data_IF_110556853636
#
_entry.id   IF_110556853636
#
_cell.length_a   1.000
_cell.length_b   1.000
_cell.length_c   1.000
_cell.angle_alpha   90.00
_cell.angle_beta   90.00
_cell.angle_gamma   90.00
#
_symmetry.space_group_name_H-M   'P 1'
#
loop_
_entity.id
_entity.type
_entity.pdbx_description
1 polymer ?
#
# COMPACT_ATOMS: atom_id res chain seq x y z
N UNK A 1 -22.17 -17.61 -29.60
CA UNK A 1 -21.61 -16.22 -29.32
C UNK A 1 -21.31 -15.81 -30.88
N UNK A 2 -21.90 -14.56 -31.47
CA UNK A 2 -21.61 -14.30 -32.30
C UNK A 2 -20.16 -13.57 -33.07
N UNK A 3 -20.05 -13.62 -34.44
CA UNK A 3 -18.88 -13.02 -34.90
C UNK A 3 -18.68 -11.95 -34.49
N UNK A 4 -17.43 -10.97 -34.55
CA UNK A 4 -18.19 -9.37 -34.11
C UNK A 4 -17.78 -9.21 -32.33
N UNK A 5 -18.29 -10.04 -31.94
CA UNK A 5 -18.48 -10.24 -30.09
C UNK A 5 -17.24 -9.50 -29.50
N UNK A 6 -16.83 -8.92 -28.85
CA UNK A 6 -15.62 -8.93 -27.80
C UNK A 6 -15.98 -9.41 -26.24
N UNK A 7 -15.32 -10.49 -25.90
CA UNK A 7 -14.97 -10.72 -24.52
C UNK A 7 -13.67 -10.00 -23.68
N UNK A 8 -14.11 -9.51 -22.23
CA UNK A 8 -13.54 -8.87 -21.36
C UNK A 8 -13.32 -9.60 -20.05
N UNK A 9 -12.38 -9.71 -19.72
CA UNK A 9 -11.51 -10.42 -18.28
C UNK A 9 -11.30 -9.41 -17.67
N UNK A 10 -11.49 -9.32 -16.76
CA UNK A 10 -11.61 -8.51 -15.79
C UNK A 10 -11.08 -8.92 -14.28
N UNK A 11 -10.45 -8.21 -13.66
CA UNK A 11 -10.33 -8.29 -11.80
C UNK A 11 -10.66 -7.46 -11.04
N UNK A 12 -11.41 -7.26 -10.28
CA UNK A 12 -11.40 -6.08 -9.35
C UNK A 12 -10.71 -6.19 -8.19
N UNK A 13 -10.27 -5.11 -7.62
CA UNK A 13 -9.60 -5.44 -6.38
C UNK A 13 -8.53 -5.76 -6.45
N UNK A 14 -7.67 -5.23 -7.14
CA UNK A 14 -5.97 -5.53 -7.11
C UNK A 14 -5.15 -4.53 -7.83
N UNK A 15 -4.67 -3.83 -6.87
CA UNK A 15 -3.87 -2.27 -7.81
C UNK A 15 -2.45 -2.45 -8.18
N UNK A 16 -2.00 -3.16 -7.03
CA UNK A 16 -0.42 -3.12 -6.62
C UNK A 16 0.21 -3.69 -7.70
N UNK A 17 1.41 -3.11 -8.77
CA UNK A 17 2.68 -3.51 -9.40
C UNK A 17 3.01 -4.99 -8.98
N UNK A 18 3.45 -5.46 -8.03
CA UNK A 18 3.62 -6.50 -7.13
C UNK A 18 3.00 -7.91 -7.96
N UNK A 19 1.87 -8.36 -8.29
CA UNK A 19 1.51 -9.20 -9.60
C UNK A 19 1.50 -8.95 -10.43
N UNK A 20 2.31 -10.46 -11.30
CA UNK A 20 2.51 -10.39 -12.64
C UNK A 20 1.36 -11.76 -12.93
N UNK A 21 0.78 -11.05 -13.45
CA UNK A 21 0.13 -11.90 -14.46
C UNK A 21 0.49 -12.32 -15.80
N UNK A 22 -0.24 -13.96 -16.06
CA UNK A 22 0.53 -14.51 -17.38
C UNK A 22 -0.67 -14.72 -18.09
N UNK A 23 -0.92 -14.32 -19.22
CA UNK A 23 -2.45 -15.01 -20.26
C UNK A 23 -1.23 -15.56 -21.25
N UNK A 24 -1.69 -17.19 -21.52
CA UNK A 24 -1.53 -18.14 -22.28
C UNK A 24 -2.88 -17.99 -24.00
N UNK A 25 -2.31 -18.21 -24.53
CA UNK A 25 -3.75 -17.70 -25.86
C UNK A 25 -4.85 -18.48 -25.87
N UNK A 26 -5.88 -17.89 -25.47
CA UNK A 26 -7.19 -17.72 -25.30
C UNK A 26 -7.83 -18.99 -26.61
N UNK A 27 -8.76 -20.28 -26.30
CA UNK A 27 -8.38 -20.88 -27.18
C UNK A 27 -10.39 -21.55 -27.07
N UNK A 28 -11.13 -22.23 -27.58
CA UNK A 28 -12.57 -22.65 -27.90
C UNK A 28 -12.43 -24.36 -27.72
N UNK A 29 -13.18 -24.26 -26.74
CA UNK A 29 -13.15 -26.14 -26.06
C UNK A 29 -14.25 -26.74 -26.64
N UNK A 30 -14.59 -27.97 -26.84
CA UNK A 30 -15.81 -28.46 -27.26
C UNK A 30 -16.69 -27.62 -28.22
N UNK A 31 -15.98 -27.00 -28.96
CA UNK A 31 -16.95 -26.64 -30.55
C UNK A 31 -16.10 -26.29 -31.71
N UNK A 32 -16.88 -25.97 -32.64
CA UNK A 32 -16.15 -24.64 -33.18
C UNK A 32 -16.06 -23.24 -33.23
N UNK A 33 -15.07 -22.04 -33.76
CA UNK A 33 -15.05 -20.77 -32.82
C UNK A 33 -13.52 -20.19 -33.45
N UNK A 34 -13.27 -19.31 -33.67
CA UNK A 34 -11.90 -18.35 -33.67
C UNK A 34 -12.29 -17.10 -32.96
N UNK A 35 -10.69 -16.40 -32.47
CA UNK A 35 -10.87 -15.69 -31.27
C UNK A 35 -9.24 -15.38 -31.71
N UNK A 36 -9.37 -13.51 -31.44
CA UNK A 36 -8.19 -12.88 -31.55
C UNK A 36 -7.81 -12.17 -30.51
N UNK A 37 -6.54 -12.21 -29.54
CA UNK A 37 -6.32 -11.47 -28.71
C UNK A 37 -6.33 -9.76 -29.46
N UNK A 38 -7.35 -8.85 -29.10
CA UNK A 38 -7.67 -7.53 -29.02
C UNK A 38 -6.78 -6.44 -28.57
N UNK A 39 -6.67 -7.28 -27.30
CA UNK A 39 -5.77 -6.25 -25.66
C UNK A 39 -5.18 -7.57 -24.94
N UNK A 40 -4.14 -7.30 -24.92
CA UNK A 40 -3.53 -7.86 -23.37
C UNK A 40 -3.37 -7.30 -22.55
N UNK A 41 -2.51 -7.83 -21.43
CA UNK A 41 -1.78 -7.55 -19.89
C UNK A 41 -1.01 -6.10 -20.83
N UNK A 42 -1.00 -4.99 -19.83
CA UNK A 42 0.19 -4.11 -19.81
C UNK A 42 1.63 -4.43 -19.82
N UNK A 43 2.36 -3.75 -20.25
CA UNK A 43 3.26 -4.25 -20.66
C UNK A 43 4.98 -3.64 -19.39
N UNK A 44 4.39 -2.17 -19.55
CA UNK A 44 5.38 -1.40 -18.17
C UNK A 44 4.05 -0.70 -18.07
N UNK A 45 5.00 0.09 -17.00
CA UNK A 45 4.16 1.77 -16.46
C UNK A 45 3.65 2.55 -17.37
N UNK A 46 4.09 2.88 -18.17
CA UNK A 46 3.75 3.62 -19.57
C UNK A 46 2.52 3.61 -19.94
N UNK A 47 1.99 2.08 -20.39
CA UNK A 47 1.08 1.74 -21.30
C UNK A 47 0.06 1.58 -19.65
N UNK A 48 0.70 1.27 -18.46
CA UNK A 48 -0.45 1.39 -17.31
C UNK A 48 -0.94 2.84 -17.24
N UNK A 49 -0.41 3.73 -17.06
CA UNK A 49 -0.51 5.14 -16.84
C UNK A 49 -0.94 5.63 -17.91
N UNK A 50 -0.56 5.92 -19.06
CA UNK A 50 -1.03 6.16 -20.21
C UNK A 50 -1.80 6.24 -21.31
N UNK A 51 -2.42 4.59 -21.09
CA UNK A 51 -3.11 3.59 -22.06
C UNK A 51 -2.23 3.35 -22.97
N UNK A 52 -2.00 2.07 -23.30
CA UNK A 52 -1.43 1.54 -24.39
C UNK A 52 -1.69 1.88 -25.58
N UNK A 53 -0.78 2.35 -26.91
CA UNK A 53 -1.15 2.83 -27.68
C UNK A 53 -1.59 1.78 -28.76
N UNK A 54 -2.60 1.00 -28.94
CA UNK A 54 -2.69 -0.73 -29.11
C UNK A 54 -3.78 -0.32 -30.08
N UNK A 55 -4.04 -1.28 -31.36
CA UNK A 55 -4.76 -1.01 -32.60
C UNK A 55 -6.22 -0.97 -32.32
N UNK A 56 -6.70 -1.32 -31.16
CA UNK A 56 -8.49 -1.58 -31.24
C UNK A 56 -8.57 -0.40 -29.99
N UNK A 57 -8.89 1.26 -30.75
CA UNK A 57 -9.10 2.61 -30.17
C UNK A 57 -10.09 2.18 -28.61
N UNK A 58 -9.21 2.18 -27.64
CA UNK A 58 -9.77 2.40 -26.58
C UNK A 58 -8.81 3.79 -25.80
N UNK A 59 -8.76 4.61 -25.89
CA UNK A 59 -7.69 5.62 -25.23
C UNK A 59 -8.72 5.88 -24.20
N UNK A 60 -7.70 5.39 -22.95
CA UNK A 60 -8.09 5.74 -21.26
C UNK A 60 -8.99 6.87 -21.22
N UNK A 61 -10.23 6.72 -20.55
CA UNK A 61 -11.13 7.82 -20.56
C UNK A 61 -12.04 6.44 -19.20
N UNK A 62 -11.12 6.77 -17.90
CA UNK A 62 -11.52 6.19 -16.86
C UNK A 62 -11.43 4.88 -16.84
N UNK A 63 -9.99 4.23 -16.11
CA UNK A 63 -9.63 3.55 -15.24
C UNK A 63 -10.90 3.80 -13.83
N UNK A 64 -12.09 2.33 -13.82
CA UNK A 64 -12.48 2.72 -12.57
C UNK A 64 -11.58 2.53 -11.82
N UNK A 65 -11.35 3.31 -10.42
CA UNK A 65 -10.06 2.92 -9.78
C UNK A 65 -10.11 1.21 -8.88
N UNK A 66 -10.97 0.60 -9.19
CA UNK A 66 -10.88 -0.91 -8.68
C UNK A 66 -11.15 -1.76 -9.66
N UNK A 67 -10.52 -1.64 -10.93
CA UNK A 67 -10.62 -2.65 -11.93
C UNK A 67 -9.20 -2.76 -12.57
N UNK A 68 -8.92 -3.98 -13.28
CA UNK A 68 -7.94 -4.27 -13.68
C UNK A 68 -8.63 -5.07 -14.75
N UNK A 69 -7.89 -4.60 -16.11
CA UNK A 69 -8.59 -5.41 -17.06
C UNK A 69 -7.02 -6.55 -17.63
N UNK A 70 -7.58 -7.49 -17.85
CA UNK A 70 -6.99 -8.67 -18.01
C UNK A 70 -6.24 -9.31 -19.43
N UNK A 71 -7.47 -9.01 -20.56
CA UNK A 71 -7.23 -9.12 -21.64
C UNK A 71 -9.11 -8.79 -22.06
N UNK A 72 -8.70 -8.36 -24.00
CA UNK A 72 -10.36 -8.05 -24.60
C UNK A 72 -9.85 -8.75 -25.44
N UNK A 73 -10.26 -10.07 -26.05
CA UNK A 73 -10.68 -10.64 -27.21
C UNK A 73 -11.69 -10.34 -28.30
N UNK A 74 -11.38 -10.23 -29.38
CA UNK A 74 -12.73 -10.87 -30.35
C UNK A 74 -13.10 -11.60 -30.77
N UNK A 75 -14.16 -12.49 -30.88
CA UNK A 75 -14.74 -13.27 -31.72
C UNK A 75 -14.39 -13.28 -33.31
N UNK A 76 -14.02 -13.92 -33.64
CA UNK A 76 -14.09 -13.82 -35.71
C UNK A 76 -14.47 -14.57 -36.25
N UNK A 77 -14.85 -15.62 -35.88
CA UNK A 77 -16.06 -16.71 -36.18
C UNK A 77 -16.38 -17.35 -34.70
N UNK A 78 -17.66 -17.39 -35.33
CA UNK A 78 -19.14 -17.21 -34.53
C UNK A 78 -18.78 -19.27 -33.49
N UNK A 79 -19.02 -18.98 -32.01
CA UNK A 79 -19.26 -20.43 -31.73
C UNK A 79 -20.34 -20.72 -31.83
N UNK A 80 -19.74 -22.33 -31.39
CA UNK A 80 -20.99 -23.26 -31.96
C UNK A 80 -21.28 -23.08 -30.04
N UNK A 81 -22.90 -23.78 -30.44
CA UNK A 81 -23.51 -24.12 -29.41
C UNK A 81 -22.85 -25.18 -28.19
N UNK A 82 -22.69 -24.92 -27.04
CA UNK A 82 -22.23 -25.73 -26.30
C UNK A 82 -20.42 -25.37 -25.94
N UNK A 83 -20.06 -24.97 -27.09
CA UNK A 83 -18.20 -24.48 -26.69
C UNK A 83 -18.22 -23.67 -25.80
N UNK A 84 -16.97 -24.01 -25.02
CA UNK A 84 -16.55 -23.12 -24.01
C UNK A 84 -15.45 -22.28 -24.94
N UNK A 85 -15.48 -20.86 -23.93
CA UNK A 85 -14.10 -20.62 -23.94
C UNK A 85 -13.14 -20.05 -22.94
N UNK A 86 -11.96 -20.53 -23.43
CA UNK A 86 -10.99 -20.81 -22.02
C UNK A 86 -9.79 -19.78 -21.67
N UNK A 87 -9.63 -19.26 -21.05
CA UNK A 87 -8.42 -18.11 -20.56
C UNK A 87 -7.68 -18.47 -19.58
N UNK A 88 -6.64 -19.48 -20.20
CA UNK A 88 -5.72 -19.90 -18.85
C UNK A 88 -5.07 -18.65 -18.22
N UNK A 89 -5.17 -18.58 -17.24
CA UNK A 89 -4.24 -17.36 -16.74
C UNK A 89 -3.05 -17.69 -15.75
N UNK A 90 -2.27 -17.29 -15.68
CA UNK A 90 -1.19 -17.97 -14.32
C UNK A 90 -0.98 -16.39 -13.72
N UNK A 91 -0.71 -16.51 -12.46
CA UNK A 91 -0.60 -15.47 -11.23
C UNK A 91 0.96 -15.72 -10.41
N UNK A 92 1.56 -14.63 -10.45
CA UNK A 92 1.99 -14.75 -9.04
C UNK A 92 1.66 -14.47 -7.93
N UNK A 93 1.50 -14.86 -7.15
CA UNK A 93 0.81 -14.25 -5.92
C UNK A 93 2.04 -12.78 -5.51
N UNK A 94 1.40 -11.95 -4.57
CA UNK A 94 1.52 -10.87 -4.30
C UNK A 94 2.21 -11.32 -2.64
N UNK A 95 3.07 -10.65 -2.51
CA UNK A 95 3.58 -10.57 -1.12
C UNK A 95 3.15 -10.01 -0.15
N UNK A 96 1.70 -9.20 -0.80
CA UNK A 96 0.62 -8.77 0.78
C UNK A 96 -0.35 -9.95 0.20
N UNK A 97 -0.54 -10.37 1.91
CA UNK A 97 -2.24 -10.71 2.21
C UNK A 97 -3.00 -10.08 2.90
N UNK A 98 -4.47 -10.61 2.85
CA UNK A 98 -5.72 -10.10 3.23
C UNK A 98 -5.98 -8.96 2.30
N UNK A 99 -6.01 -9.67 1.11
CA UNK A 99 -6.37 -8.65 -0.28
C UNK A 99 -7.69 -9.65 -1.33
N UNK A 100 -8.45 -9.48 -0.80
CA UNK A 100 -9.55 -9.65 -1.89
C UNK A 100 -9.74 -9.46 -3.02
N UNK A 101 -9.93 -9.59 -4.24
CA UNK A 101 -10.99 -9.41 -5.24
C UNK A 101 -11.56 -10.07 -5.65
N UNK A 102 -12.48 -10.05 -7.41
CA UNK A 102 -12.97 -11.01 -8.48
C UNK A 102 -12.99 -11.09 -9.58
N UNK A 103 -12.44 -11.91 -10.29
CA UNK A 103 -12.35 -11.83 -11.58
C UNK A 103 -13.85 -12.27 -12.50
N UNK A 104 -14.15 -11.45 -12.95
CA UNK A 104 -15.42 -10.84 -13.76
C UNK A 104 -15.08 -11.37 -15.35
N UNK A 105 -16.31 -11.80 -16.34
CA UNK A 105 -16.12 -11.66 -17.55
C UNK A 105 -17.43 -11.28 -18.25
N UNK A 106 -16.97 -10.34 -19.06
CA UNK A 106 -18.23 -9.33 -20.14
C UNK A 106 -17.99 -9.37 -21.24
N UNK A 107 -19.48 -9.12 -21.58
CA UNK A 107 -19.41 -9.49 -23.29
C UNK A 107 -19.81 -8.06 -24.34
N UNK A 108 -19.49 -7.83 -24.60
CA UNK A 108 -19.73 -6.87 -26.07
C UNK A 108 -20.46 -7.35 -27.04
N UNK A 109 -21.96 -7.56 -27.64
CA UNK A 109 -22.11 -7.96 -28.67
C UNK A 109 -22.04 -7.24 -29.98
N UNK A 110 -21.87 -7.89 -30.91
CA UNK A 110 -21.49 -6.58 -32.55
C UNK A 110 -22.31 -5.10 -32.34
N UNK A 111 -23.31 -5.07 -31.98
CA UNK A 111 -24.08 -3.79 -32.10
C UNK A 111 -24.39 -3.01 -30.73
N UNK A 112 -23.84 -3.87 -29.86
CA UNK A 112 -24.25 -3.64 -27.90
C UNK A 112 -23.09 -2.41 -28.25
N UNK A 113 -23.43 -1.20 -27.50
CA UNK A 113 -22.29 -0.11 -26.86
C UNK A 113 -21.85 -0.33 -25.71
N UNK A 114 -22.20 -1.36 -25.12
CA UNK A 114 -21.93 -1.12 -23.75
C UNK A 114 -21.38 -3.37 -23.62
N UNK A 115 -21.02 -3.37 -22.40
CA UNK A 115 -20.03 -4.98 -22.09
C UNK A 115 -21.19 -4.80 -20.90
N UNK A 116 -22.35 -6.01 -21.13
CA UNK A 116 -22.55 -6.68 -20.04
C UNK A 116 -22.19 -7.97 -19.37
N UNK A 117 -22.44 -7.74 -17.97
CA UNK A 117 -22.03 -8.74 -17.41
C UNK A 117 -21.89 -10.63 -17.62
N UNK A 118 -21.74 -11.35 -17.78
CA UNK A 118 -21.20 -13.21 -17.78
C UNK A 118 -20.99 -13.54 -16.52
N UNK A 119 -22.17 -14.28 -15.47
CA UNK A 119 -22.51 -14.92 -14.48
C UNK A 119 -22.11 -14.02 -13.55
N UNK A 120 -21.57 -14.60 -12.20
CA UNK A 120 -21.55 -14.23 -11.11
C UNK A 120 -19.82 -13.88 -11.24
N UNK A 121 -19.57 -12.90 -10.51
CA UNK A 121 -17.58 -12.66 -10.38
C UNK A 121 -17.28 -13.63 -9.60
N UNK A 122 -16.44 -14.50 -9.81
CA UNK A 122 -14.96 -15.39 -9.19
C UNK A 122 -14.33 -14.90 -8.16
N UNK A 123 -14.53 -14.67 -7.07
CA UNK A 123 -13.74 -14.14 -5.75
C UNK A 123 -12.58 -15.02 -5.91
N UNK A 124 -11.52 -14.01 -5.53
CA UNK A 124 -10.09 -14.54 -5.50
C UNK A 124 -9.34 -13.42 -4.04
N UNK A 125 -8.28 -14.62 -3.41
CA UNK A 125 -8.21 -14.12 -2.06
C UNK A 125 -6.76 -14.48 -1.75
N UNK A 126 -5.81 -13.42 -1.76
CA UNK A 126 -4.54 -13.60 -1.36
C UNK A 126 -4.21 -14.03 0.54
N UNK A 127 -4.05 -15.01 0.69
CA UNK A 127 -3.63 -15.64 2.19
C UNK A 127 -2.27 -15.72 2.36
N UNK A 128 -1.92 -15.23 3.60
CA UNK A 128 -0.79 -15.14 4.34
C UNK A 128 0.10 -16.84 3.77
N UNK A 129 1.65 -16.73 3.48
CA UNK A 129 2.02 -17.57 3.32
C UNK A 129 2.52 -18.67 4.33
N UNK A 130 2.97 -19.90 4.92
CA UNK A 130 3.68 -20.09 5.74
C UNK A 130 4.38 -19.58 6.94
N UNK A 131 3.79 -19.98 8.17
CA UNK A 131 4.43 -19.66 9.03
C UNK A 131 6.10 -19.08 9.25
N UNK A 132 7.06 -18.50 9.37
CA UNK A 132 8.38 -18.12 9.09
C UNK A 132 8.95 -17.32 10.34
N UNK A 133 7.73 -16.25 11.00
CA UNK A 133 8.47 -15.42 12.21
C UNK A 133 7.64 -15.58 13.78
N UNK A 134 7.90 -15.19 14.42
CA UNK A 134 7.18 -14.99 15.29
C UNK A 134 7.36 -12.69 15.56
N UNK A 135 6.46 -12.39 16.07
CA UNK A 135 6.65 -11.22 16.18
C UNK A 135 5.82 -10.38 18.02
N UNK A 136 6.85 -9.58 18.57
CA UNK A 136 6.44 -9.35 19.79
C UNK A 136 6.34 -7.40 19.91
N UNK A 137 5.43 -6.95 19.95
CA UNK A 137 5.34 -5.12 19.83
C UNK A 137 4.65 -4.77 21.35
N UNK A 138 5.25 -3.70 21.77
CA UNK A 138 4.91 -2.88 23.22
C UNK A 138 4.44 -1.92 22.61
N UNK A 139 3.89 -1.32 23.36
CA UNK A 139 3.47 0.68 23.26
C UNK A 139 4.39 1.00 23.39
N UNK A 140 5.16 2.28 22.73
CA UNK A 140 5.95 2.54 23.39
C UNK A 140 5.47 3.93 24.45
N UNK A 141 4.72 4.26 24.44
CA UNK A 141 4.14 5.23 25.35
C UNK A 141 3.01 4.67 26.16
N UNK A 142 2.32 5.39 27.26
CA UNK A 142 1.58 5.01 28.19
C UNK A 142 0.28 5.37 27.70
N UNK A 143 -1.01 5.06 28.04
CA UNK A 143 -2.39 5.54 27.76
C UNK A 143 -2.56 5.95 28.98
N UNK A 144 -3.84 6.57 28.91
CA UNK A 144 -4.39 7.88 29.39
C UNK A 144 -4.67 7.17 31.26
N UNK A 145 -4.36 5.99 31.35
CA UNK A 145 -4.81 5.45 32.77
C UNK A 145 -2.65 5.33 32.89
N UNK A 146 -1.70 5.25 32.39
CA UNK A 146 -0.13 5.05 32.83
C UNK A 146 -0.19 3.25 32.27
N UNK A 147 -0.85 2.90 31.68
CA UNK A 147 -0.19 1.29 31.49
C UNK A 147 -0.38 1.22 29.64
N UNK A 148 0.65 0.15 29.60
CA UNK A 148 0.53 -0.24 28.01
C UNK A 148 -0.02 -1.90 27.84
N UNK A 149 0.11 -1.82 26.59
CA UNK A 149 -0.19 -2.86 25.80
C UNK A 149 0.95 -3.90 24.97
N UNK A 150 1.27 -5.03 24.99
CA UNK A 150 1.68 -5.85 24.17
C UNK A 150 0.49 -6.34 23.74
N UNK A 151 1.28 -6.92 21.84
CA UNK A 151 0.58 -7.83 21.30
C UNK A 151 1.73 -8.83 20.70
N UNK A 152 1.88 -10.14 20.57
CA UNK A 152 2.14 -11.27 20.19
C UNK A 152 1.25 -11.74 18.60
N UNK A 153 2.37 -11.72 17.61
CA UNK A 153 1.57 -12.69 16.15
C UNK A 153 2.33 -13.30 15.49
N UNK A 154 2.22 -14.33 14.88
CA UNK A 154 3.16 -14.75 13.87
C UNK A 154 2.81 -14.25 12.29
N UNK A 155 3.96 -13.94 11.80
CA UNK A 155 4.22 -13.73 10.05
C UNK A 155 4.68 -14.82 9.14
N UNK A 156 4.28 -14.69 8.38
CA UNK A 156 5.38 -15.06 6.90
C UNK A 156 6.70 -14.05 6.87
N UNK A 157 7.39 -14.56 5.58
CA UNK A 157 8.29 -14.05 5.07
C UNK A 157 8.14 -12.99 4.85
N UNK A 158 7.03 -12.37 4.26
CA UNK A 158 6.94 -11.09 3.60
C UNK A 158 6.35 -10.19 4.50
N UNK A 159 6.53 -10.77 6.42
CA UNK A 159 5.97 -9.65 7.16
C UNK A 159 4.39 -9.87 7.59
N UNK A 160 3.31 -10.84 6.74
CA UNK A 160 2.01 -10.83 6.59
C UNK A 160 1.80 -11.64 7.77
N UNK A 161 0.51 -10.81 8.69
CA UNK A 161 -0.08 -11.64 9.46
C UNK A 161 -0.67 -13.13 9.35
N UNK A 162 -0.68 -13.82 10.40
CA UNK A 162 -0.96 -15.39 10.07
C UNK A 162 -2.29 -15.61 11.18
N UNK A 163 -3.47 -15.44 10.80
CA UNK A 163 -4.96 -15.13 11.56
C UNK A 163 -5.24 -16.49 11.95
N UNK A 164 -4.45 -18.06 11.40
CA UNK A 164 -4.25 -19.36 12.04
C UNK A 164 -3.57 -19.61 12.97
N UNK A 165 -2.45 -19.05 13.39
CA UNK A 165 -1.60 -18.96 13.90
C UNK A 165 -1.95 -19.71 15.58
N UNK A 166 -1.58 -20.22 16.23
CA UNK A 166 -2.05 -20.71 17.41
C UNK A 166 -1.51 -20.86 18.78
N UNK A 167 -1.69 -21.16 19.97
CA UNK A 167 -1.09 -21.73 21.27
C UNK A 167 -0.72 -20.86 22.05
N UNK A 168 0.47 -20.74 23.21
CA UNK A 168 0.62 -20.37 24.07
C UNK A 168 2.38 -19.94 23.85
N UNK A 169 2.81 -18.60 23.94
CA UNK A 169 3.99 -17.28 23.59
C UNK A 169 4.39 -17.15 25.10
N UNK A 170 6.12 -17.56 25.30
CA UNK A 170 6.49 -17.08 26.42
C UNK A 170 6.89 -15.95 26.55
N UNK A 171 6.75 -14.85 26.88
CA UNK A 171 6.99 -13.60 27.60
C UNK A 171 8.22 -13.47 28.84
N UNK A 172 9.24 -12.77 28.51
CA UNK A 172 10.43 -12.47 29.54
C UNK A 172 10.73 -10.79 28.97
N UNK A 173 10.36 -10.19 30.17
CA UNK A 173 11.35 -8.96 29.74
C UNK A 173 12.92 -8.99 30.43
N UNK A 174 13.79 -7.86 30.10
CA UNK A 174 14.78 -7.89 30.14
C UNK A 174 15.09 -6.99 31.45
N UNK A 175 14.41 -5.64 31.84
CA UNK A 175 14.02 -5.26 32.85
C UNK A 175 12.67 -5.15 34.12
N UNK A 176 12.20 -4.34 34.71
CA UNK A 176 11.04 -3.94 35.45
C UNK A 176 9.97 -4.26 35.08
N UNK A 177 8.62 -4.87 34.62
CA UNK A 177 7.92 -4.95 34.22
C UNK A 177 6.39 -5.06 34.85
N UNK A 178 5.99 -4.71 35.55
CA UNK A 178 4.89 -5.05 36.47
C UNK A 178 3.62 -5.35 35.39
N UNK A 179 2.96 -6.22 35.82
CA UNK A 179 1.95 -6.71 35.24
C UNK A 179 1.94 -7.55 33.87
N UNK A 180 3.26 -7.71 33.51
CA UNK A 180 3.79 -9.12 32.48
C UNK A 180 3.41 -10.37 33.40
N UNK A 181 2.45 -11.10 32.32
CA UNK A 181 2.46 -12.49 32.58
C UNK A 181 3.66 -13.13 31.71
N UNK A 182 4.26 -14.21 32.34
CA UNK A 182 5.27 -15.53 31.92
C UNK A 182 4.61 -15.86 30.61
N UNK A 183 3.17 -15.86 30.53
CA UNK A 183 3.11 -16.92 29.21
C UNK A 183 1.48 -15.83 28.88
N UNK A 184 1.35 -15.97 27.29
CA UNK A 184 0.23 -15.31 26.90
C UNK A 184 -0.35 -15.93 25.54
N UNK A 185 -1.95 -16.40 25.82
CA UNK A 185 -1.98 -17.68 24.73
C UNK A 185 -2.88 -16.45 23.28
N UNK A 186 -2.58 -16.68 22.34
CA UNK A 186 -2.80 -16.73 21.14
C UNK A 186 -4.20 -16.77 20.70
N UNK A 187 -5.31 -15.57 20.37
CA UNK A 187 -6.89 -15.36 20.25
C UNK A 187 -7.11 -16.17 18.87
N UNK A 188 -8.41 -15.95 18.62
CA UNK A 188 -8.68 -16.56 17.38
C UNK A 188 -8.27 -15.68 16.22
N UNK A 189 -7.94 -14.58 16.30
CA UNK A 189 -7.55 -14.01 15.59
C UNK A 189 -6.23 -13.68 15.17
N UNK A 190 -5.27 -14.64 15.57
CA UNK A 190 -3.83 -14.97 15.38
C UNK A 190 -3.34 -14.29 16.45
N UNK A 191 -3.81 -13.12 17.16
CA UNK A 191 -2.42 -12.31 18.11
C UNK A 191 -3.09 -12.46 20.07
N UNK A 192 -1.58 -13.03 20.34
CA UNK A 192 -1.79 -13.27 22.03
C UNK A 192 -1.89 -11.05 22.98
N UNK A 193 -2.71 -11.23 23.66
CA UNK A 193 -2.54 -9.95 24.06
C UNK A 193 -2.52 -9.68 25.45
N UNK A 194 -1.76 -9.01 26.00
CA UNK A 194 -1.72 -8.44 27.53
C UNK A 194 -1.12 -7.11 27.51
N UNK A 195 -2.62 -6.42 28.59
CA UNK A 195 -2.77 -5.30 28.61
C UNK A 195 -2.79 -4.76 30.05
N UNK A 196 -3.01 -3.63 30.39
CA UNK A 196 -2.29 -3.23 31.82
C UNK A 196 -1.07 -3.38 32.29
N UNK A 197 -0.33 -3.29 31.57
CA UNK A 197 1.44 -3.40 32.34
C UNK A 197 1.60 -2.00 32.42
N UNK A 198 2.63 -2.21 33.13
CA UNK A 198 3.53 -0.41 33.43
C UNK A 198 5.41 -0.90 33.49
N UNK A 199 6.03 0.00 33.01
CA UNK A 199 7.31 0.04 33.30
C UNK A 199 7.71 0.36 33.85
N UNK A 200 8.64 -0.34 35.10
CA UNK A 200 9.14 0.20 36.14
C UNK A 200 10.82 0.22 36.65
N UNK A 201 11.34 0.37 34.90
CA UNK A 201 12.79 0.68 34.95
C UNK A 201 13.62 2.14 34.52
N UNK A 202 14.70 2.43 35.02
CA UNK A 202 15.32 3.44 35.06
C UNK A 202 15.82 3.20 33.46
N UNK A 203 15.59 2.34 32.91
CA UNK A 203 16.08 2.81 31.58
C UNK A 203 15.10 1.85 30.10
N UNK A 204 15.95 1.86 28.94
CA UNK A 204 15.27 1.18 28.29
C UNK A 204 14.81 -0.61 28.03
N UNK A 205 13.41 -1.02 28.31
CA UNK A 205 13.37 -2.54 28.50
C UNK A 205 12.83 -3.10 27.34
N UNK A 206 12.72 -4.30 26.67
CA UNK A 206 12.62 -4.82 25.57
C UNK A 206 11.95 -6.43 26.51
N UNK A 207 10.53 -6.88 25.72
CA UNK A 207 10.11 -8.19 25.92
C UNK A 207 11.39 -9.08 24.79
N UNK A 208 11.08 -10.20 25.34
CA UNK A 208 11.73 -11.37 24.50
C UNK A 208 10.04 -12.27 24.64
N UNK A 209 9.89 -12.65 23.28
CA UNK A 209 8.66 -13.60 23.11
C UNK A 209 9.26 -14.86 22.48
N UNK A 210 8.66 -16.17 23.08
CA UNK A 210 9.30 -17.49 22.38
C UNK A 210 7.87 -18.14 22.55
N UNK A 211 7.90 -19.11 21.48
CA UNK A 211 7.46 -20.11 20.74
C UNK A 211 8.19 -21.19 21.06
N UNK A 212 8.34 -21.86 22.30
CA UNK A 212 8.87 -23.01 22.30
C UNK A 212 9.16 -24.17 21.43
N UNK A 213 7.39 -24.50 20.62
CA UNK A 213 7.15 -25.90 20.33
C UNK A 213 7.78 -25.81 18.47
N UNK A 214 8.02 -24.32 18.42
CA UNK A 214 8.39 -24.13 16.62
C UNK A 214 9.44 -23.48 17.02
N UNK A 215 9.77 -23.42 17.90
CA UNK A 215 11.49 -23.02 18.23
C UNK A 215 11.47 -21.21 17.64
N UNK A 216 10.84 -20.64 17.62
CA UNK A 216 10.50 -19.14 17.25
C UNK A 216 10.83 -18.02 18.98
N UNK A 217 11.15 -17.11 18.17
CA UNK A 217 11.56 -15.98 19.20
C UNK A 217 11.77 -14.97 18.60
N UNK A 218 11.73 -13.53 19.49
CA UNK A 218 11.68 -12.39 18.89
C UNK A 218 11.44 -11.46 19.82
N UNK A 219 12.23 -10.24 19.44
CA UNK A 219 12.31 -9.27 20.72
C UNK A 219 11.54 -7.61 20.76
N UNK A 220 10.49 -7.14 21.14
CA UNK A 220 9.83 -5.93 20.88
C UNK A 220 10.74 -4.97 20.45
N UNK A 221 10.20 -3.76 20.06
CA UNK A 221 10.77 -2.26 20.56
C UNK A 221 11.18 -2.13 21.65
N UNK A 222 11.88 -1.29 22.21
CA UNK A 222 12.45 -0.55 23.34
C UNK A 222 11.54 -0.01 24.04
N UNK A 223 10.56 0.13 25.18
CA UNK A 223 10.27 0.98 25.98
C UNK A 223 10.64 1.54 26.85
N UNK A 224 10.02 2.28 27.94
CA UNK A 224 10.76 3.03 29.17
C UNK A 224 9.61 3.75 29.41
N UNK A 225 10.12 4.14 30.77
CA UNK A 225 9.10 5.06 32.20
C UNK A 225 9.30 5.88 30.91
N UNK A 226 7.72 6.93 31.23
CA UNK A 226 7.47 8.10 30.57
C UNK A 226 8.70 9.41 31.11
N UNK A 227 9.12 10.12 29.78
CA UNK A 227 10.01 10.98 30.41
C UNK A 227 9.78 12.82 29.70
N UNK A 228 10.32 13.59 29.87
CA UNK A 228 9.82 14.84 29.83
C UNK A 228 9.66 14.94 27.75
N UNK A 229 10.05 14.03 27.20
CA UNK A 229 9.21 13.85 25.55
C UNK A 229 9.35 12.34 25.52
N UNK A 230 8.11 12.66 25.08
CA UNK A 230 7.32 11.28 24.53
C UNK A 230 8.09 10.79 23.50
N UNK A 231 7.93 9.45 23.79
CA UNK A 231 8.58 8.12 22.61
C UNK A 231 7.63 7.38 21.89
N UNK A 232 7.34 7.10 20.79
CA UNK A 232 5.99 6.94 19.99
C UNK A 232 6.51 6.16 18.74
N UNK A 233 5.71 4.82 18.67
CA UNK A 233 6.33 4.12 17.00
C UNK A 233 4.71 4.58 16.30
N UNK A 234 5.43 5.11 15.08
CA UNK A 234 4.36 5.26 14.14
C UNK A 234 4.63 5.03 12.49
N UNK A 235 3.81 5.06 12.07
CA UNK A 235 3.64 4.39 10.25
C UNK A 235 3.22 5.74 10.05
N UNK A 236 3.73 6.87 9.50
CA UNK A 236 3.03 8.09 8.48
C UNK A 236 3.55 8.07 7.42
N UNK A 237 3.73 7.09 6.62
CA UNK A 237 3.79 7.10 5.00
C UNK A 237 3.38 5.61 4.33
N UNK A 238 2.40 5.18 4.08
CA UNK A 238 2.13 4.48 3.80
C UNK A 238 0.51 4.45 2.99
N UNK A 239 0.53 3.53 1.75
CA UNK A 239 -0.65 3.33 0.54
C UNK A 239 -1.50 2.91 0.87
N UNK A 240 -2.64 3.13 0.65
CA UNK A 240 -3.57 1.48 0.76
C UNK A 240 -4.31 1.57 -0.86
N UNK A 241 -5.49 1.30 -1.13
CA UNK A 241 -6.23 1.08 -2.35
C UNK A 241 -6.81 2.47 -2.67
N UNK A 242 -6.81 3.32 -2.22
CA UNK A 242 -6.91 5.00 -2.95
C UNK A 242 -6.05 5.51 -3.47
N UNK A 243 -5.12 4.86 -3.31
CA UNK A 243 -3.99 5.09 -4.65
C UNK A 243 -3.52 3.98 -5.62
N UNK A 244 -2.52 4.15 -6.48
CA UNK A 244 -2.58 3.31 -8.19
C UNK A 244 -1.58 2.32 -7.40
N UNK A 245 -0.53 2.50 -6.31
CA UNK A 245 0.11 1.33 -5.61
C UNK A 245 0.13 0.62 -4.53
N UNK A 246 -0.84 1.20 -3.60
CA UNK A 246 -1.38 0.38 -2.35
C UNK A 246 -2.48 -0.73 -2.71
N UNK A 247 -2.74 -1.72 -1.98
CA UNK A 247 -3.87 -2.90 -2.58
C UNK A 247 -4.52 -2.63 -1.20
N UNK A 248 -4.26 -2.55 0.04
CA UNK A 248 -5.14 -2.99 1.26
C UNK A 248 -6.13 -1.54 1.48
N UNK A 249 -7.32 -2.37 1.85
CA UNK A 249 -8.34 -1.43 2.38
C UNK A 249 -8.09 -0.36 3.77
N UNK A 250 -8.55 0.64 2.81
CA UNK A 250 -8.23 1.68 4.30
C UNK A 250 -8.71 1.13 6.19
N UNK A 251 -9.11 1.10 5.68
CA UNK A 251 -10.00 0.18 7.42
C UNK A 251 -9.26 -0.77 7.74
N UNK A 252 -8.82 -1.91 6.78
CA UNK A 252 -7.92 -2.85 7.16
C UNK A 252 -6.44 -2.60 7.06
N UNK A 253 -6.16 -1.55 6.88
CA UNK A 253 -4.58 -0.52 7.23
C UNK A 253 -4.52 -0.69 8.39
N UNK A 254 -5.35 0.41 8.54
CA UNK A 254 -5.73 1.75 10.24
C UNK A 254 -5.52 0.33 11.30
N UNK A 255 -6.47 -0.29 10.94
CA UNK A 255 -6.54 -1.72 12.04
C UNK A 255 -5.40 -2.43 12.24
N UNK A 256 -4.80 -3.22 10.86
CA UNK A 256 -3.43 -3.86 11.30
C UNK A 256 -2.58 -3.11 11.98
N UNK A 257 -2.17 -1.51 11.63
CA UNK A 257 -1.70 -0.67 12.86
C UNK A 257 -1.87 -0.59 13.70
N UNK A 258 -2.98 -0.36 14.31
CA UNK A 258 -3.33 -0.36 15.98
C UNK A 258 -3.39 -1.75 16.41
N UNK A 259 -3.91 -2.38 15.48
CA UNK A 259 -4.42 -4.21 16.35
C UNK A 259 -2.86 -5.12 16.09
N UNK A 260 -2.46 -4.98 15.46
CA UNK A 260 -0.65 -5.67 14.96
C UNK A 260 0.34 -5.36 15.00
N UNK A 261 0.70 -4.10 14.46
CA UNK A 261 1.72 -3.67 14.80
C UNK A 261 2.05 -2.76 16.32
N UNK A 262 0.91 -2.60 16.91
CA UNK A 262 0.41 -1.91 18.22
C UNK A 262 1.13 -0.64 18.07
N UNK A 263 0.96 -0.07 17.10
CA UNK A 263 1.46 1.57 16.98
C UNK A 263 0.71 2.59 17.76
N UNK A 264 1.02 3.48 18.02
CA UNK A 264 0.88 4.91 18.52
C UNK A 264 0.28 6.11 17.53
N UNK A 265 0.68 5.73 16.80
CA UNK A 265 0.27 6.72 15.36
C UNK A 265 0.30 6.42 13.89
N UNK A 266 -0.07 6.97 13.38
CA UNK A 266 -0.76 6.54 11.68
C UNK A 266 -0.82 7.94 10.99
N UNK A 267 -0.25 7.83 9.48
CA UNK A 267 -0.98 8.98 8.97
C UNK A 267 -0.83 8.38 7.34
N UNK A 268 -1.96 7.54 6.79
CA UNK A 268 -2.28 7.20 5.16
C UNK A 268 -2.13 8.31 4.55
N UNK A 269 -1.02 8.16 3.34
CA UNK A 269 -0.53 8.89 2.45
C UNK A 269 -0.69 8.33 1.22
N UNK A 270 -1.73 8.31 0.40
CA UNK A 270 -2.12 7.85 -0.85
C UNK A 270 -2.12 9.57 -1.67
N UNK A 271 -1.39 9.02 -2.74
CA UNK A 271 -1.14 9.95 -3.74
C UNK A 271 -1.85 11.08 -3.91
N UNK A 272 -2.39 11.90 -3.20
CA UNK A 272 -3.12 12.73 -3.93
C UNK A 272 -4.25 12.80 -4.03
N UNK A 273 -5.37 12.28 -2.97
CA UNK A 273 -6.74 12.15 -3.01
C UNK A 273 -7.77 12.85 -2.74
N UNK A 274 -8.93 12.79 -3.88
CA UNK A 274 -9.83 13.77 -3.71
C UNK A 274 -10.82 13.18 -4.34
N UNK A 275 -12.12 14.57 -3.51
CA UNK A 275 -13.35 13.94 -4.05
C UNK A 275 -13.59 12.85 -2.82
N UNK A 276 -14.52 11.77 -3.30
CA UNK A 276 -14.51 10.88 -2.63
C UNK A 276 -13.42 9.58 -1.64
N UNK A 277 -12.53 9.94 -2.49
CA UNK A 277 -11.46 9.14 -1.88
C UNK A 277 -10.90 9.86 -0.54
N UNK A 278 -10.59 11.30 -0.88
CA UNK A 278 -10.56 12.20 0.24
C UNK A 278 -11.18 11.76 1.25
N UNK A 279 -12.39 12.45 1.17
CA UNK A 279 -13.86 11.83 1.94
C UNK A 279 -13.32 10.25 2.68
N UNK A 280 -13.17 9.20 1.80
CA UNK A 280 -13.14 8.01 2.91
C UNK A 280 -11.96 8.61 3.74
N UNK A 281 -10.62 8.35 3.40
CA UNK A 281 -9.70 8.86 4.24
C UNK A 281 -9.73 9.89 5.61
N UNK A 282 -10.37 10.86 4.91
CA UNK A 282 -11.18 11.45 6.56
C UNK A 282 -11.73 10.66 7.35
N UNK A 283 -12.79 10.19 6.83
CA UNK A 283 -13.64 9.36 7.47
C UNK A 283 -12.85 8.05 8.49
N UNK A 284 -11.99 7.64 7.64
CA UNK A 284 -11.06 6.29 8.42
C UNK A 284 -10.27 6.72 9.30
N UNK A 285 -9.41 7.67 9.45
CA UNK A 285 -8.85 8.68 10.29
C UNK A 285 -9.74 8.67 11.88
N UNK A 286 -10.83 9.36 11.31
CA UNK A 286 -11.33 9.97 12.46
C UNK A 286 -12.35 8.35 12.96
N UNK A 287 -12.91 7.39 12.50
CA UNK A 287 -13.03 6.10 13.15
C UNK A 287 -11.86 5.43 14.22
N UNK A 288 -11.35 5.88 13.67
CA UNK A 288 -10.04 4.49 14.19
C UNK A 288 -8.81 5.90 14.88
N UNK A 289 -9.22 7.21 15.19
CA UNK A 289 -8.57 8.18 16.79
C UNK A 289 -9.63 7.56 18.17
N UNK A 290 -8.15 7.08 18.62
CA UNK A 290 -8.22 6.83 19.81
C UNK A 290 -7.69 7.73 21.20
N UNK A 291 -7.65 8.83 21.25
CA UNK A 291 -7.00 9.58 22.08
C UNK A 291 -6.26 8.65 23.45
N UNK A 292 -5.29 9.15 23.68
CA UNK A 292 -4.28 8.22 24.54
C UNK A 292 -4.14 7.22 23.89
N UNK A 293 -4.54 6.17 22.78
CA UNK A 293 -4.28 5.00 22.75
C UNK A 293 -3.55 5.29 21.05
N UNK A 294 -4.25 5.75 20.16
CA UNK A 294 -4.41 5.76 18.64
C UNK A 294 -4.34 6.83 18.05
N UNK A 295 -3.07 7.67 17.98
CA UNK A 295 -3.23 8.97 17.24
C UNK A 295 -3.10 8.73 15.74
N UNK A 296 -4.42 9.12 14.56
CA UNK A 296 -4.50 9.39 13.53
C UNK A 296 -4.20 10.88 13.43
N UNK A 297 -3.63 10.83 11.72
CA UNK A 297 -3.43 12.55 11.21
C UNK A 297 -3.62 12.53 10.03
N UNK A 298 -5.03 13.33 9.62
CA UNK A 298 -4.67 13.85 8.15
C UNK A 298 -3.91 13.73 7.28
N UNK A 299 -3.39 13.25 6.32
CA UNK A 299 -2.19 13.23 5.30
C UNK A 299 -2.39 13.12 3.72
N UNK A 300 -1.75 13.32 3.29
CA UNK A 300 -1.55 12.72 1.98
C UNK A 300 0.14 12.88 1.27
N UNK A 301 -0.29 11.87 -0.02
CA UNK A 301 1.49 12.21 -0.61
C UNK A 301 1.18 13.35 -1.81
N UNK A 302 1.64 14.49 -1.71
CA UNK A 302 2.42 15.13 -3.08
C UNK A 302 3.14 14.49 -3.80
N UNK A 303 2.47 13.87 -5.00
CA UNK A 303 3.55 13.37 -5.66
C UNK A 303 3.33 13.88 -7.20
N UNK A 304 4.19 14.63 -7.52
CA UNK A 304 3.98 15.64 -8.72
C UNK A 304 5.52 15.42 -9.63
N UNK A 305 5.51 15.98 -10.65
CA UNK A 305 6.33 15.53 -12.16
C UNK A 305 8.15 16.12 -11.16
N UNK A 306 7.73 16.82 -10.72
CA UNK A 306 9.24 17.35 -9.68
C UNK A 306 9.62 16.65 -8.17
N UNK A 307 8.79 15.43 -7.58
CA UNK A 307 9.49 14.77 -6.37
C UNK A 307 8.05 14.79 -5.72
N UNK A 308 7.95 13.70 -5.02
CA UNK A 308 6.92 13.36 -3.72
C UNK A 308 7.39 14.27 -2.22
N UNK A 309 6.36 14.64 -1.18
CA UNK A 309 6.19 14.72 0.15
C UNK A 309 4.87 14.70 0.73
N UNK A 310 5.24 13.85 1.59
CA UNK A 310 3.68 13.72 2.24
C UNK A 310 3.69 15.01 3.02
N UNK A 311 2.14 15.61 2.99
CA UNK A 311 1.70 16.39 3.76
C UNK A 311 1.07 16.25 5.12
N UNK A 312 0.95 16.48 6.11
CA UNK A 312 0.32 15.72 7.50
C UNK A 312 -0.18 17.98 7.69
N UNK A 313 -1.48 17.40 8.38
CA UNK A 313 -2.60 18.35 8.74
C UNK A 313 -2.91 18.18 9.32
N UNK A 314 -3.21 19.76 10.38
CA UNK A 314 -3.34 19.90 11.66
C UNK A 314 -5.09 19.69 12.10
N UNK A 315 -5.70 19.96 10.45
CA UNK A 315 -7.29 19.68 10.71
C UNK A 315 -7.21 19.40 8.94
N UNK A 316 -8.18 19.21 8.94
CA UNK A 316 -9.63 18.37 8.00
C UNK A 316 -9.62 19.07 6.70
N UNK A 317 -9.46 20.52 7.27
CA UNK A 317 -10.09 21.20 5.85
C UNK A 317 -9.48 21.41 4.77
N UNK A 318 -7.98 21.50 5.19
CA UNK A 318 -7.34 21.71 3.64
C UNK A 318 -7.63 20.33 2.83
N UNK A 319 -7.72 20.70 1.54
CA UNK A 319 -8.60 19.94 0.64
C UNK A 319 -7.18 18.81 0.20
N UNK A 320 -7.82 17.28 -0.24
CA UNK A 320 -6.66 16.40 -0.94
C UNK A 320 -5.99 17.52 -1.86
N UNK A 321 -5.05 16.95 -2.57
CA UNK A 321 -4.21 17.67 -3.92
C UNK A 321 -4.64 16.90 -4.85
N UNK A 322 -3.87 17.74 -6.03
CA UNK A 322 -4.08 17.05 -7.08
C UNK A 322 -2.74 15.81 -7.34
N UNK A 323 -2.97 15.52 -8.32
CA UNK A 323 -2.16 14.64 -9.14
C UNK A 323 -1.81 15.06 -9.85
N UNK A 324 -0.46 15.68 -10.35
CA UNK A 324 0.06 16.29 -11.57
C UNK A 324 1.69 15.90 -11.89
N UNK A 325 1.56 14.96 -13.37
CA UNK A 325 2.66 14.08 -13.84
C UNK A 325 3.04 15.01 -15.50
N UNK A 326 2.01 16.51 -15.67
CA UNK A 326 2.64 17.06 -16.80
C UNK A 326 3.80 18.05 -15.89
N UNK A 327 5.08 18.05 -16.79
CA UNK A 327 5.95 19.64 -16.10
C UNK A 327 5.04 20.89 -16.29
N UNK A 328 4.55 20.39 -17.47
CA UNK A 328 3.90 22.17 -18.35
C UNK A 328 2.78 22.80 -17.39
N UNK A 329 1.56 21.35 -16.14
CA UNK A 329 0.76 21.95 -15.31
C UNK A 329 1.26 21.60 -14.00
N UNK A 330 2.46 21.16 -13.75
CA UNK A 330 2.99 21.10 -12.65
C UNK A 330 3.37 22.71 -12.31
N UNK A 331 3.29 23.34 -11.01
CA UNK A 331 3.95 24.43 -10.00
C UNK A 331 4.80 23.79 -10.00
N UNK A 332 5.81 24.39 -9.73
CA UNK A 332 7.42 24.24 -9.54
C UNK A 332 7.37 24.36 -8.34
N UNK A 333 6.94 25.42 -8.10
CA UNK A 333 6.75 25.94 -6.16
C UNK A 333 5.24 25.74 -6.22
N UNK A 334 5.31 24.87 -4.72
CA UNK A 334 4.11 24.42 -4.20
C UNK A 334 3.94 24.73 -2.47
N UNK A 335 2.98 25.92 -3.02
CA UNK A 335 3.47 26.27 -1.44
C UNK A 335 2.12 26.37 -0.54
N UNK A 336 1.67 25.69 0.94
CA UNK A 336 0.84 25.18 1.78
C UNK A 336 0.41 26.17 2.79
N UNK A 337 -0.66 25.89 3.15
CA UNK A 337 -1.24 26.34 4.24
C UNK A 337 -0.56 26.59 5.61
N UNK A 338 -0.80 27.54 6.42
CA UNK A 338 -0.08 27.72 7.34
C UNK A 338 0.63 26.40 8.74
N UNK A 339 -0.62 26.00 8.46
CA UNK A 339 -0.79 24.59 9.49
C UNK A 339 -1.18 23.00 8.59
N UNK A 340 0.04 22.81 7.43
CA UNK A 340 0.50 22.30 6.83
C UNK A 340 1.84 21.71 7.17
N UNK A 341 2.21 20.52 7.61
CA UNK A 341 3.71 20.28 7.90
C UNK A 341 4.15 19.31 6.99
N UNK A 342 5.33 19.73 6.07
CA UNK A 342 5.62 18.93 4.63
C UNK A 342 6.77 17.99 4.82
N UNK A 343 7.04 16.90 4.35
CA UNK A 343 8.23 16.56 5.06
C UNK A 343 8.34 15.67 3.07
N UNK A 344 9.46 16.26 2.66
CA UNK A 344 9.87 15.64 1.60
C UNK A 344 10.37 14.42 1.76
N UNK A 345 10.49 13.29 0.70
CA UNK A 345 11.12 11.52 0.66
C UNK A 345 11.41 11.24 -0.69
N UNK A 346 10.73 11.56 -1.31
CA UNK A 346 11.39 11.17 -2.64
C UNK A 346 11.54 13.05 -3.43
N UNK A 347 12.48 13.49 -3.13
CA UNK A 347 12.38 15.22 -3.34
C UNK A 347 12.62 15.27 -4.62
N UNK A 348 12.93 14.94 -5.73
CA UNK A 348 12.93 15.20 -7.06
C UNK A 348 13.14 14.66 -8.22
N UNK A 349 12.25 15.03 -9.17
CA UNK A 349 11.88 14.20 -10.73
C UNK A 349 12.79 15.24 -11.56
N UNK A 350 13.37 16.59 -10.96
CA UNK A 350 13.96 17.51 -11.82
C UNK A 350 14.58 18.47 -11.23
N UNK A 351 15.78 19.02 -12.01
CA UNK A 351 16.40 20.38 -11.19
C UNK A 351 15.95 21.60 -11.43
N UNK A 352 15.96 22.47 -10.20
CA UNK A 352 15.75 23.79 -10.51
C UNK A 352 16.51 24.33 -11.22
N UNK A 353 16.13 25.17 -11.93
CA UNK A 353 16.48 26.40 -13.04
C UNK A 353 16.87 27.43 -12.35
N UNK A 354 16.07 28.26 -11.86
CA UNK A 354 16.08 29.58 -11.24
C UNK A 354 15.03 29.62 -10.16
N UNK A 355 15.28 29.92 -8.84
CA UNK A 355 14.00 30.59 -7.71
C UNK A 355 12.61 30.99 -8.89
N UNK A 356 11.51 30.72 -8.32
CA UNK A 356 10.22 31.12 -9.27
C UNK A 356 10.08 31.04 -10.78
N UNK A 357 11.03 29.88 -11.10
CA UNK A 357 10.89 29.17 -12.40
C UNK A 357 10.82 27.69 -12.23
N UNK A 358 10.32 27.50 -13.51
CA UNK A 358 9.78 25.63 -13.84
C UNK A 358 11.10 25.01 -13.66
N UNK A 359 11.19 24.41 -12.91
CA UNK A 359 12.25 22.97 -12.95
C UNK A 359 12.27 22.22 -13.95
N UNK A 360 13.58 21.82 -14.44
CA UNK A 360 13.87 21.26 -16.18
C UNK A 360 13.80 19.66 -15.64
N UNK A 361 13.19 19.05 -16.20
CA UNK A 361 13.23 17.66 -16.44
C UNK A 361 14.45 16.92 -16.71
N UNK A 362 15.25 15.88 -15.52
CA UNK A 362 16.25 15.13 -16.19
C UNK A 362 16.51 14.08 -17.27
N UNK A 363 15.95 14.21 -18.07
CA UNK A 363 16.06 13.28 -19.30
C UNK A 363 14.60 12.50 -19.25
N UNK A 364 14.79 11.73 -20.37
CA UNK A 364 14.15 10.35 -20.60
C UNK A 364 13.59 9.43 -19.81
N UNK A 365 14.21 9.65 -19.29
CA UNK A 365 14.22 8.37 -17.48
C UNK A 365 14.07 9.03 -16.23
N UNK A 366 13.17 9.11 -15.68
CA UNK A 366 13.34 9.72 -13.88
C UNK A 366 14.33 9.47 -13.64
N UNK A 367 15.41 10.63 -13.12
CA UNK A 367 16.37 10.59 -11.92
C UNK A 367 16.00 10.98 -11.05
N UNK A 368 15.93 10.27 -9.76
CA UNK A 368 16.65 11.28 -8.55
C UNK A 368 17.65 11.85 -7.64
N UNK A 369 17.29 13.58 -8.02
CA UNK A 369 18.65 14.01 -7.37
C UNK A 369 18.13 14.91 -6.12
N UNK A 370 19.87 15.76 -5.57
CA UNK A 370 19.72 16.24 -4.52
C UNK A 370 18.50 17.49 -4.43
N UNK A 371 17.72 17.26 -3.11
CA UNK A 371 17.43 18.24 -2.76
C UNK A 371 17.70 19.54 -3.02
N UNK A 372 17.17 20.50 -3.38
CA UNK A 372 18.02 21.93 -4.08
C UNK A 372 17.53 22.90 -2.11
N UNK A 373 18.34 22.47 -1.26
CA UNK A 373 18.31 23.16 -0.06
C UNK A 373 17.97 24.97 -0.06
N UNK A 374 18.85 25.70 -1.19
CA UNK A 374 19.01 26.86 -1.70
C UNK A 374 17.40 27.71 -1.80
N UNK A 375 16.56 26.80 -2.08
CA UNK A 375 15.12 27.72 -2.39
C UNK A 375 14.07 26.35 -1.27
N UNK A 376 14.63 27.48 0.13
CA UNK A 376 13.80 26.58 1.25
C UNK A 376 12.21 26.69 1.14
N UNK A 377 11.12 25.43 0.68
CA UNK A 377 9.89 25.91 1.34
C UNK A 377 10.00 26.17 2.94
N UNK A 378 9.62 27.17 3.02
CA UNK A 378 9.28 27.25 4.90
C UNK A 378 8.38 26.41 5.10
N UNK A 379 7.53 25.55 4.73
CA UNK A 379 6.96 24.59 5.17
C UNK A 379 7.41 22.97 5.39
N UNK A 380 8.54 23.17 4.22
CA UNK A 380 9.52 21.88 4.67
C UNK A 380 10.45 22.07 5.64
N UNK A 381 9.85 21.12 6.89
CA UNK A 381 10.52 20.75 7.87
C UNK A 381 11.34 19.78 7.86
N UNK A 382 12.77 20.30 8.44
CA UNK A 382 13.79 18.87 8.30
C UNK A 382 13.27 18.15 9.85
N UNK A 383 12.47 17.34 9.65
CA UNK A 383 12.20 16.07 9.78
C UNK A 383 13.77 15.16 9.29
N UNK A 384 14.20 14.82 10.47
CA UNK A 384 15.33 14.05 10.63
C UNK A 384 14.81 12.17 10.14
N UNK A 385 14.88 12.42 9.06
CA UNK A 385 14.35 10.89 8.89
C UNK A 385 15.26 9.92 8.43
N UNK A 386 15.70 9.60 9.58
CA UNK A 386 16.81 7.95 10.01
C UNK A 386 16.05 7.31 9.33
N UNK A 387 16.54 7.08 8.03
CA UNK A 387 15.86 5.16 7.29
C UNK A 387 17.55 4.40 7.09
N UNK A 388 17.30 3.43 7.99
CA UNK A 388 17.71 2.11 7.98
C UNK A 388 18.12 1.65 6.62
N UNK A 389 17.72 1.95 5.60
CA UNK A 389 18.08 1.53 3.92
C UNK A 389 18.62 2.86 3.81
N UNK A 390 19.87 2.96 2.85
CA UNK A 390 20.21 4.33 2.44
C UNK A 390 19.38 5.11 1.68
N UNK A 391 19.49 6.25 1.95
CA UNK A 391 18.11 7.02 0.74
C UNK A 391 18.11 6.79 0.11
N UNK A 392 17.08 6.59 -0.90
CA UNK A 392 16.84 6.66 -2.09
C UNK A 392 17.41 7.61 -2.96
N UNK A 393 18.18 8.79 -2.37
CA UNK A 393 18.92 9.99 -3.23
C UNK A 393 20.51 9.35 -3.36
N UNK A 394 20.22 7.94 -4.67
CA UNK A 394 21.69 8.26 -5.21
C UNK A 394 21.48 7.99 -6.76
N UNK A 395 22.34 9.29 -6.98
CA UNK A 395 22.60 9.68 -8.48
C UNK A 395 23.15 8.62 -8.95
N UNK A 396 22.81 7.06 -9.12
CA UNK A 396 23.58 6.16 -10.39
C UNK A 396 22.47 4.76 -9.35
N UNK A 397 22.73 3.94 -10.04
CA UNK A 397 22.40 2.65 -9.92
C UNK A 397 23.70 1.87 -9.19
N UNK A 398 23.58 1.59 -8.38
CA UNK A 398 24.43 0.81 -7.81
C UNK A 398 24.04 -1.14 -7.21
N UNK A 399 24.99 -2.18 -7.69
CA UNK A 399 24.21 -3.69 -7.52
C UNK A 399 24.55 -3.96 -5.74
N UNK A 400 25.72 -2.66 -5.38
CA UNK A 400 26.48 -3.08 -4.18
C UNK A 400 25.37 -2.96 -2.88
N UNK A 401 24.82 -1.69 -3.53
CA UNK A 401 23.89 -1.06 -2.21
C UNK A 401 22.17 -1.46 -2.49
N UNK A 402 22.18 -2.60 -3.90
CA UNK A 402 21.06 -2.76 -4.16
C UNK A 402 20.34 -1.91 -5.24
N UNK A 403 20.38 -0.59 -5.21
CA UNK A 403 20.06 0.62 -5.66
C UNK A 403 19.69 -0.08 -7.18
N UNK A 404 18.48 -0.60 -8.12
CA UNK A 404 18.57 -1.59 -8.87
C UNK A 404 17.27 -0.91 -10.25
N UNK A 405 16.84 0.42 -9.11
CA UNK A 405 16.41 1.43 -10.31
C UNK A 405 16.11 2.89 -9.48
N UNK A 406 16.29 3.73 -10.31
CA UNK A 406 15.84 5.07 -9.54
C UNK A 406 14.50 4.61 -8.50
N UNK A 407 14.26 4.82 -7.14
CA UNK A 407 13.63 4.54 -6.25
C UNK A 407 13.40 3.46 -5.66
#
# INVERSE_FOLDING_TARGET
MEAGADVRVSIGTFHSYSRKWTLADPFVEGGEGVVVVGHGLACDWTDMTRGGDGPAGGGLVGRPLNELYLCTIQVTKSLSAGARLVFPFGVVPSPHADISGALQVRVRRPEAEVFEKVGEPIPLSNAPGPLTRLEGRISATEDVEGKRRVVVFATDDHLNPIPSYRGTVNLQADGGIAGLPSEVEIGADGRGVVEGIEVQADGPVRITVRDVERGLEAQSGPTQAAGERGHYFGGIHFHTRLSVDGDREPRAAYAYARDFLNLDVIAMTDHAPIGPGWAECLTVNEEFYEPGRFVTIPAWESSNAYGHANLYLRTPEVDGGTWHWKPELCPSEVTWDDDVVMVPHHPNCGQPIEYGKHREVMGKTFYWSQYHWEFPNKRARLVEIVQGRGNFEADALDEYWGIRMGG
#
